data_IF_963491797327
#
_entry.id   IF_963491797327
#
_cell.length_a   1.000
_cell.length_b   1.000
_cell.length_c   1.000
_cell.angle_alpha   90.00
_cell.angle_beta   90.00
_cell.angle_gamma   90.00
#
_symmetry.space_group_name_H-M   'P 1'
#
loop_
_entity.id
_entity.type
_entity.pdbx_description
1 polymer ?
#
# COMPACT_ATOMS: atom_id res chain seq x y z
N UNK A 1 6.22 11.90 28.60
CA UNK A 1 7.74 11.58 27.94
C UNK A 1 7.21 11.08 26.52
N UNK A 2 7.11 11.55 25.59
CA UNK A 2 6.96 11.29 24.36
C UNK A 2 8.63 10.92 23.67
N UNK A 3 8.07 9.18 23.50
CA UNK A 3 9.53 8.63 23.10
C UNK A 3 9.15 8.94 21.37
N UNK A 4 9.63 9.86 20.92
CA UNK A 4 9.89 10.47 19.57
C UNK A 4 10.70 9.16 19.24
N UNK A 5 11.30 8.11 18.91
CA UNK A 5 12.19 7.62 17.94
C UNK A 5 12.35 8.16 16.31
N UNK A 6 13.45 8.92 15.70
CA UNK A 6 13.60 8.93 14.58
C UNK A 6 12.46 8.72 13.61
N UNK A 7 12.48 9.72 12.93
CA UNK A 7 11.17 9.32 11.66
C UNK A 7 12.22 8.44 11.03
N UNK A 8 11.06 7.39 10.03
CA UNK A 8 11.87 6.44 8.89
C UNK A 8 12.49 7.58 8.21
N UNK A 9 13.11 7.84 7.33
CA UNK A 9 14.16 8.59 6.29
C UNK A 9 12.80 8.69 5.28
N UNK A 10 12.32 7.94 4.56
CA UNK A 10 11.32 7.73 3.56
C UNK A 10 10.19 8.38 3.90
N UNK A 11 9.95 8.20 4.87
CA UNK A 11 8.89 8.93 5.51
C UNK A 11 9.32 10.53 6.26
N UNK A 12 10.21 11.45 6.24
CA UNK A 12 11.06 12.46 6.20
C UNK A 12 11.12 13.53 5.06
N UNK A 13 11.24 12.56 3.96
CA UNK A 13 10.97 12.83 2.58
C UNK A 13 10.15 12.88 2.14
N UNK A 14 9.33 12.32 2.16
CA UNK A 14 7.97 12.89 1.79
C UNK A 14 6.81 13.94 2.43
N UNK A 15 7.33 13.93 4.14
CA UNK A 15 6.80 15.18 4.72
C UNK A 15 7.44 16.35 3.86
N UNK A 16 8.56 16.11 3.94
CA UNK A 16 9.47 17.57 4.07
C UNK A 16 9.20 18.08 1.98
N UNK A 17 8.79 16.99 1.00
CA UNK A 17 8.65 17.32 -0.28
C UNK A 17 7.00 17.83 -0.47
N UNK A 18 6.20 17.48 0.79
CA UNK A 18 4.63 17.77 1.05
C UNK A 18 4.36 19.23 1.50
N UNK A 19 5.56 19.73 2.07
CA UNK A 19 5.24 20.47 2.82
C UNK A 19 4.17 20.40 4.62
N UNK A 20 4.52 18.94 4.58
CA UNK A 20 3.63 18.77 5.97
C UNK A 20 4.74 18.72 7.43
N UNK A 21 4.78 19.68 7.25
CA UNK A 21 5.62 20.30 8.45
C UNK A 21 5.20 20.08 9.73
N UNK A 22 5.18 20.56 10.86
CA UNK A 22 4.66 20.79 12.15
C UNK A 22 3.44 21.98 12.35
N UNK A 23 3.92 22.73 11.58
CA UNK A 23 2.26 23.79 11.55
C UNK A 23 1.17 23.04 10.95
N UNK A 24 1.97 22.40 9.10
CA UNK A 24 0.63 21.65 8.80
C UNK A 24 0.15 20.64 9.57
N UNK A 25 0.60 19.64 10.72
CA UNK A 25 0.49 18.89 11.07
C UNK A 25 -0.79 19.49 11.97
N UNK A 26 -0.22 20.41 12.53
CA UNK A 26 -1.08 21.23 13.35
C UNK A 26 -2.74 21.58 12.97
N UNK A 27 -2.07 21.76 11.72
CA UNK A 27 -3.84 22.34 10.72
C UNK A 27 -4.58 21.12 10.79
N UNK A 28 -3.96 19.72 10.56
CA UNK A 28 -4.56 18.39 10.55
C UNK A 28 -5.42 18.14 11.75
N UNK A 29 -4.59 18.62 12.82
CA UNK A 29 -5.35 18.50 14.11
C UNK A 29 -6.16 19.45 14.11
N UNK A 30 -6.12 20.47 13.76
CA UNK A 30 -7.08 21.41 14.18
C UNK A 30 -8.82 20.85 13.71
N UNK A 31 -8.74 20.06 12.73
CA UNK A 31 -9.91 19.47 11.89
C UNK A 31 -10.06 18.45 12.52
N UNK A 32 -9.53 17.18 13.51
CA UNK A 32 -9.49 16.13 13.71
C UNK A 32 -10.96 15.71 14.64
N UNK A 33 -11.72 16.70 15.20
CA UNK A 33 -12.84 16.17 15.37
C UNK A 33 -14.06 16.21 14.73
N UNK A 34 -14.04 17.39 13.63
CA UNK A 34 -14.71 17.58 12.42
C UNK A 34 -14.68 15.92 11.67
N UNK A 35 -12.91 15.85 11.36
CA UNK A 35 -13.04 14.36 10.45
C UNK A 35 -13.57 12.99 11.02
N UNK A 36 -13.08 12.83 12.28
CA UNK A 36 -13.82 11.86 13.68
C UNK A 36 -15.15 11.38 13.27
N UNK A 37 -16.00 12.35 13.55
CA UNK A 37 -17.77 13.13 13.23
C UNK A 37 -17.72 11.98 11.99
N UNK A 38 -17.33 12.47 10.67
CA UNK A 38 -17.53 11.91 9.49
C UNK A 38 -17.02 11.01 8.93
N UNK A 39 -16.13 10.23 10.03
CA UNK A 39 -15.52 9.27 9.86
C UNK A 39 -15.79 7.60 9.64
N UNK A 40 -16.80 7.62 10.57
CA UNK A 40 -17.97 6.40 11.11
C UNK A 40 -19.29 6.26 9.54
N UNK A 41 -19.55 7.40 9.45
CA UNK A 41 -20.19 7.37 8.01
C UNK A 41 -19.61 6.72 6.21
N UNK A 42 -18.64 7.63 7.00
CA UNK A 42 -17.38 7.28 5.71
C UNK A 42 -17.20 6.54 5.41
N UNK A 43 -17.09 5.33 6.32
CA UNK A 43 -16.26 4.32 6.32
C UNK A 43 -17.86 3.15 6.16
N UNK A 44 -18.88 3.63 6.78
CA UNK A 44 -20.03 2.82 6.54
C UNK A 44 -20.49 3.30 4.68
N UNK A 45 -20.74 3.57 4.41
CA UNK A 45 -20.89 4.16 2.79
C UNK A 45 -19.79 3.21 2.08
N UNK A 46 -18.52 3.21 2.42
CA UNK A 46 -17.42 2.90 1.77
C UNK A 46 -17.08 1.38 1.82
N UNK A 47 -17.37 0.47 2.20
CA UNK A 47 -17.82 -0.81 2.94
C UNK A 47 -19.05 -1.40 2.15
N UNK A 48 -20.25 -0.52 2.52
CA UNK A 48 -21.36 -0.93 1.52
C UNK A 48 -21.46 -0.93 0.47
N UNK A 49 -20.41 0.42 -0.65
CA UNK A 49 -19.85 0.19 -1.94
C UNK A 49 -19.47 -1.03 -1.85
N UNK A 50 -18.18 -1.43 -1.18
CA UNK A 50 -17.33 -2.55 -1.83
C UNK A 50 -18.03 -4.19 -1.65
N UNK A 51 -18.59 -3.98 -1.05
CA UNK A 51 -19.82 -5.12 -1.10
C UNK A 51 -20.56 -5.20 -2.23
N UNK A 52 -20.96 -4.41 -2.98
CA UNK A 52 -21.38 -4.12 -3.84
C UNK A 52 -20.73 -4.51 -5.37
N UNK A 53 -18.95 -4.26 -5.29
CA UNK A 53 -18.26 -4.38 -6.16
C UNK A 53 -17.35 -5.86 -6.12
N UNK A 54 -18.20 -6.95 -7.53
CA UNK A 54 -17.68 -8.36 -6.91
C UNK A 54 -16.21 -8.16 -6.99
N UNK A 55 -15.55 -7.59 -7.96
CA UNK A 55 -13.53 -7.61 -7.96
C UNK A 55 -13.11 -7.52 -6.41
N UNK A 56 -14.03 -6.46 -5.92
CA UNK A 56 -13.26 -6.22 -4.43
C UNK A 56 -13.86 -6.35 -3.43
N UNK A 57 -15.20 -6.94 -3.42
CA UNK A 57 -15.91 -8.05 -2.41
C UNK A 57 -15.30 -9.34 -2.10
N UNK A 58 -15.00 -9.76 -3.46
CA UNK A 58 -14.37 -11.53 -3.06
C UNK A 58 -13.39 -11.97 -2.40
N UNK A 59 -12.40 -10.68 -1.67
CA UNK A 59 -11.60 -10.51 -0.57
C UNK A 59 -11.59 -10.40 0.75
N UNK A 60 -13.51 -10.52 1.25
CA UNK A 60 -13.79 -10.59 2.17
C UNK A 60 -14.72 -11.94 2.39
N UNK A 61 -14.22 -12.66 2.66
CA UNK A 61 -14.69 -14.54 3.44
C UNK A 61 -16.06 -14.01 4.39
N UNK A 62 -16.36 -12.89 4.77
CA UNK A 62 -17.71 -12.80 5.93
C UNK A 62 -17.95 -12.01 6.37
N UNK A 63 -19.22 -10.63 6.77
CA UNK A 63 -19.40 -10.22 7.24
C UNK A 63 -18.11 -8.99 8.60
N UNK A 64 -17.73 -11.05 9.58
CA UNK A 64 -17.22 -9.98 10.33
C UNK A 64 -15.46 -9.59 10.00
N UNK A 65 -15.01 -10.13 9.22
CA UNK A 65 -13.66 -10.05 8.40
C UNK A 65 -14.09 -8.47 8.12
N UNK A 66 -14.81 -8.15 7.31
CA UNK A 66 -15.52 -7.03 6.82
C UNK A 66 -15.58 -5.85 8.09
N UNK A 67 -15.79 -5.86 9.26
CA UNK A 67 -15.86 -5.62 10.72
C UNK A 67 -14.80 -5.04 11.00
N UNK A 68 -13.46 -6.12 11.49
CA UNK A 68 -12.78 -6.04 11.87
C UNK A 68 -11.62 -5.11 10.91
N UNK A 69 -12.14 -5.38 9.55
CA UNK A 69 -11.10 -4.23 8.51
C UNK A 69 -11.65 -2.75 8.72
N UNK A 70 -12.97 -2.20 9.02
CA UNK A 70 -13.33 -1.27 9.10
C UNK A 70 -13.22 -0.72 10.67
N UNK A 71 -12.81 -1.75 11.52
CA UNK A 71 -11.79 -1.18 12.69
C UNK A 71 -10.30 -0.73 12.89
N UNK A 72 -9.98 -1.25 11.82
CA UNK A 72 -8.58 -0.92 11.68
C UNK A 72 -8.60 0.26 10.86
N UNK A 73 -9.04 0.67 9.76
CA UNK A 73 -9.24 1.57 8.98
C UNK A 73 -9.66 2.90 9.76
N UNK A 74 -10.72 2.54 10.91
CA UNK A 74 -10.97 3.43 12.17
C UNK A 74 -9.85 4.16 12.92
N UNK A 75 -8.99 3.76 13.17
CA UNK A 75 -7.86 3.47 14.00
C UNK A 75 -6.59 3.97 13.31
N UNK A 76 -6.35 3.60 11.69
CA UNK A 76 -5.55 4.50 10.99
C UNK A 76 -5.50 5.89 10.74
N UNK A 77 -7.05 6.24 10.20
CA UNK A 77 -7.90 7.21 9.96
C UNK A 77 -7.64 8.30 11.13
N UNK A 78 -7.54 7.89 12.01
CA UNK A 78 -7.55 8.64 13.61
C UNK A 78 -6.08 9.12 13.65
N UNK A 79 -5.05 8.74 13.35
CA UNK A 79 -3.66 8.72 13.41
C UNK A 79 -3.49 9.92 12.59
N UNK A 80 -4.22 9.57 11.10
CA UNK A 80 -3.81 10.87 10.33
C UNK A 80 -4.71 12.20 10.46
N UNK A 81 -5.89 12.23 10.97
CA UNK A 81 -6.31 12.99 11.18
C UNK A 81 -5.81 14.03 12.85
N UNK A 82 -5.31 13.12 13.16
CA UNK A 82 -4.35 13.63 14.30
C UNK A 82 -3.40 14.29 14.29
N UNK A 83 -2.92 14.57 12.89
CA UNK A 83 -1.48 14.83 12.64
C UNK A 83 -0.13 13.79 13.32
N UNK A 84 -1.00 12.33 12.93
CA UNK A 84 0.29 11.58 14.32
C UNK A 84 1.11 10.87 12.98
N UNK A 85 1.64 12.13 11.77
CA UNK A 85 2.78 10.94 11.09
C UNK A 85 3.65 10.34 11.22
N UNK A 86 3.87 9.54 12.29
CA UNK A 86 5.12 9.07 13.27
C UNK A 86 5.62 7.70 12.44
N UNK A 87 6.78 7.29 13.19
CA UNK A 87 7.59 5.72 12.87
C UNK A 87 6.04 5.15 13.09
N UNK A 88 4.86 4.55 13.85
CA UNK A 88 4.39 4.00 14.79
C UNK A 88 3.09 4.14 13.54
N UNK A 89 2.74 5.34 12.53
CA UNK A 89 2.09 5.63 11.26
C UNK A 89 2.78 4.89 10.36
N UNK A 90 4.02 4.73 9.93
CA UNK A 90 4.88 4.79 8.68
C UNK A 90 4.47 2.87 8.89
N UNK A 91 4.67 2.11 9.85
CA UNK A 91 5.25 1.07 9.57
C UNK A 91 3.66 0.71 9.47
N UNK A 92 1.97 1.40 9.98
CA UNK A 92 0.92 0.62 9.98
C UNK A 92 0.41 0.91 8.22
N UNK A 93 0.96 2.04 7.61
CA UNK A 93 0.97 2.18 6.39
C UNK A 93 1.40 1.57 5.37
N UNK A 94 2.73 1.05 5.75
CA UNK A 94 3.61 0.08 5.43
C UNK A 94 2.91 -1.60 5.40
N UNK A 95 2.80 -1.72 6.44
CA UNK A 95 1.41 -2.87 6.54
C UNK A 95 0.31 -3.19 5.71
N UNK A 96 -0.33 -1.76 5.58
CA UNK A 96 -1.58 -1.84 4.70
C UNK A 96 -0.94 -2.25 3.00
N UNK A 97 -0.08 -1.54 2.60
CA UNK A 97 0.59 -1.70 1.38
C UNK A 97 0.57 -3.28 1.10
N UNK A 98 1.57 -3.83 2.20
CA UNK A 98 2.12 -5.09 1.88
C UNK A 98 0.80 -5.77 2.00
N UNK A 99 -0.47 -5.85 2.61
CA UNK A 99 -1.80 -6.99 2.90
C UNK A 99 -2.28 -6.03 1.36
N UNK A 100 -2.22 -5.24 0.60
CA UNK A 100 -3.19 -5.37 -0.57
C UNK A 100 -1.99 -5.84 -1.62
N UNK A 101 -1.25 -5.77 -1.67
CA UNK A 101 -0.21 -6.67 -2.35
C UNK A 101 0.05 -8.27 -2.44
N UNK A 102 0.16 -8.57 -0.93
CA UNK A 102 -0.35 -9.87 -0.83
C UNK A 102 -1.56 -10.58 -1.48
N UNK A 103 -2.99 -10.08 -1.41
CA UNK A 103 -3.92 -10.69 -1.20
C UNK A 103 -4.47 -10.16 -3.28
N UNK A 104 -3.60 -9.68 -3.79
CA UNK A 104 -3.45 -8.85 -5.09
C UNK A 104 -4.49 -8.09 -5.50
N UNK A 105 -4.85 -7.05 -4.50
CA UNK A 105 -6.42 -6.00 -4.79
C UNK A 105 -5.47 -4.84 -5.71
N UNK A 106 -5.44 -4.29 -6.60
CA UNK A 106 -5.91 -3.73 -7.57
C UNK A 106 -4.84 -1.95 -6.85
N UNK A 107 -4.65 -1.62 -7.22
CA UNK A 107 -4.09 -0.44 -6.44
C UNK A 107 -5.06 0.90 -6.79
N UNK A 108 -5.90 0.73 -8.27
CA UNK A 108 -6.99 1.45 -8.64
C UNK A 108 -8.36 1.36 -7.82
N UNK A 109 -8.59 0.38 -6.82
CA UNK A 109 -9.40 -0.07 -5.89
C UNK A 109 -9.28 0.73 -4.37
N UNK A 110 -7.98 0.38 -4.04
CA UNK A 110 -7.22 1.04 -2.91
C UNK A 110 -7.53 2.60 -3.23
N UNK A 111 -6.90 3.34 -3.84
CA UNK A 111 -7.25 4.65 -4.07
C UNK A 111 -8.36 5.08 -4.43
N UNK A 112 -9.68 4.71 -5.24
CA UNK A 112 -10.68 4.96 -4.94
C UNK A 112 -11.48 5.05 -3.92
N UNK A 113 -10.95 3.81 -2.92
CA UNK A 113 -11.39 3.51 -1.55
C UNK A 113 -11.01 4.65 -0.79
N UNK A 114 -10.29 5.47 -0.66
CA UNK A 114 -9.60 6.54 -0.28
C UNK A 114 -10.28 7.85 -0.76
N UNK A 115 -10.68 7.88 -2.31
CA UNK A 115 -11.60 8.81 -2.62
C UNK A 115 -13.09 9.02 -2.06
N UNK A 116 -13.79 8.14 -1.66
CA UNK A 116 -14.77 7.60 -1.22
C UNK A 116 -15.13 8.19 0.46
N UNK A 117 -13.87 8.00 0.99
CA UNK A 117 -14.13 8.14 1.96
C UNK A 117 -13.26 9.81 2.40
N UNK A 118 -12.92 10.23 1.96
CA UNK A 118 -11.85 11.67 1.58
C UNK A 118 -12.88 12.11 1.41
N UNK A 119 -14.22 12.21 0.22
CA UNK A 119 -15.39 13.30 -0.06
C UNK A 119 -16.01 13.35 1.20
N UNK A 120 -16.87 12.31 1.84
CA UNK A 120 -17.80 11.85 2.92
C UNK A 120 -17.14 12.98 3.66
N UNK A 121 -15.52 12.86 4.37
CA UNK A 121 -15.11 13.63 5.48
C UNK A 121 -15.02 15.12 4.93
N UNK A 122 -14.24 15.68 3.13
CA UNK A 122 -14.44 16.98 3.38
C UNK A 122 -15.64 18.07 3.32
N UNK A 123 -16.71 17.18 2.38
CA UNK A 123 -17.88 17.86 2.08
C UNK A 123 -18.65 17.48 3.47
N UNK A 124 -18.66 17.19 4.67
CA UNK A 124 -19.04 16.99 6.17
C UNK A 124 -18.15 18.60 6.51
N UNK A 125 -16.96 18.51 6.81
CA UNK A 125 -15.98 19.38 7.11
C UNK A 125 -16.04 20.59 6.84
N UNK A 126 -16.81 20.97 5.00
CA UNK A 126 -16.76 22.18 4.70
C UNK A 126 -18.36 22.15 4.87
N UNK A 127 -19.18 21.87 5.25
CA UNK A 127 -20.74 21.95 5.58
C UNK A 127 -20.63 22.59 7.45
N UNK A 128 -20.14 21.97 8.17
CA UNK A 128 -19.87 22.67 9.12
C UNK A 128 -18.98 23.55 9.41
N UNK A 129 -18.46 24.36 8.74
CA UNK A 129 -17.67 25.32 8.15
C UNK A 129 -18.75 26.52 8.60
N UNK A 130 -19.64 26.42 7.19
CA UNK A 130 -20.70 26.86 6.91
C UNK A 130 -21.56 27.41 7.32
N UNK A 131 -22.13 26.42 8.60
CA UNK A 131 -22.59 25.96 9.36
C UNK A 131 -22.47 26.84 10.90
N UNK A 132 -21.59 26.63 11.20
CA UNK A 132 -20.53 27.84 12.42
C UNK A 132 -20.87 29.26 11.85
N UNK A 133 -20.42 29.44 10.66
CA UNK A 133 -20.42 30.98 10.08
C UNK A 133 -21.61 31.38 9.99
N UNK A 134 -22.99 30.53 9.41
CA UNK A 134 -24.13 30.96 9.59
C UNK A 134 -24.69 31.01 10.97
N UNK A 135 -24.28 30.61 11.80
CA UNK A 135 -24.79 30.37 13.59
C UNK A 135 -23.84 31.80 14.55
N UNK A 136 -23.25 32.54 13.56
CA UNK A 136 -22.16 34.08 14.13
C UNK A 136 -23.51 35.16 14.80
N UNK A 137 -23.64 35.54 15.53
CA UNK A 137 -24.71 36.51 16.15
C UNK A 137 -24.37 37.52 15.39
N UNK A 138 -25.26 37.54 14.60
CA UNK A 138 -25.94 38.99 13.65
C UNK A 138 -26.52 40.10 14.49
N UNK A 139 -25.33 41.21 15.45
CA UNK A 139 -25.86 42.11 15.90
C UNK A 139 -26.52 43.24 14.80
N UNK A 140 -27.30 43.96 15.43
CA UNK A 140 -28.05 44.88 14.34
C UNK A 140 -27.23 46.22 13.74
N UNK A 141 -25.79 46.24 14.78
CA UNK A 141 -24.95 47.30 14.46
C UNK A 141 -23.76 46.63 14.06
N UNK A 142 -23.43 45.26 13.96
CA UNK A 142 -22.09 44.79 14.25
C UNK A 142 -21.75 45.06 12.51
N UNK A 143 -20.71 45.61 12.07
CA UNK A 143 -20.03 45.90 10.49
C UNK A 143 -19.44 44.54 10.54
N UNK A 144 -19.88 43.62 9.61
CA UNK A 144 -18.98 42.15 9.12
C UNK A 144 -17.63 42.88 9.03
N UNK A 145 -16.60 42.18 9.50
CA UNK A 145 -15.37 42.55 9.81
C UNK A 145 -14.95 41.46 8.62
N UNK A 146 -14.98 41.53 6.92
CA UNK A 146 -14.76 41.29 5.88
C UNK A 146 -13.25 40.83 6.11
N UNK A 147 -12.36 41.47 6.59
CA UNK A 147 -10.82 40.78 6.37
C UNK A 147 -10.93 39.58 7.88
N UNK A 148 -11.89 39.03 8.66
CA UNK A 148 -11.50 38.19 9.89
C UNK A 148 -12.52 37.39 8.75
N UNK A 149 -13.35 37.38 8.30
CA UNK A 149 -13.73 36.48 7.21
C UNK A 149 -13.22 35.80 6.45
N UNK A 150 -12.39 35.92 5.52
CA UNK A 150 -11.29 36.27 4.54
C UNK A 150 -10.16 35.26 5.22
N UNK A 151 -9.71 35.53 6.36
CA UNK A 151 -8.97 35.11 7.10
C UNK A 151 -9.07 33.51 7.55
N UNK A 152 -10.64 33.55 8.12
CA UNK A 152 -11.12 32.37 9.09
C UNK A 152 -11.32 31.34 7.44
N UNK A 153 -11.68 31.57 6.62
CA UNK A 153 -12.08 31.07 5.29
C UNK A 153 -10.33 30.49 4.94
N UNK A 154 -9.88 31.05 4.44
CA UNK A 154 -8.03 31.03 4.07
C UNK A 154 -7.28 29.16 5.30
N UNK A 155 -7.75 30.10 6.73
CA UNK A 155 -7.09 29.18 7.66
C UNK A 155 -7.80 27.84 7.58
N UNK A 156 -9.13 27.37 7.07
CA UNK A 156 -10.04 26.58 7.33
C UNK A 156 -9.13 25.75 5.71
N UNK A 157 -9.00 26.43 4.48
CA UNK A 157 -9.04 25.94 3.09
C UNK A 157 -7.53 25.52 3.56
N UNK A 158 -6.60 26.03 3.88
CA UNK A 158 -5.26 25.69 4.66
C UNK A 158 -5.34 23.96 5.36
N UNK A 159 -5.98 24.18 6.20
CA UNK A 159 -6.40 22.46 7.07
C UNK A 159 -7.11 21.75 6.25
N UNK A 160 -8.37 21.93 5.69
CA UNK A 160 -7.96 20.85 3.99
C UNK A 160 -7.33 21.02 3.32
N UNK A 161 -6.23 21.63 2.77
CA UNK A 161 -5.28 21.54 1.93
C UNK A 161 -4.10 19.84 2.53
N UNK A 162 -3.67 20.72 4.20
CA UNK A 162 -3.06 19.92 4.87
C UNK A 162 -3.64 18.51 4.90
N UNK A 163 -4.88 18.45 5.23
CA UNK A 163 -5.30 16.83 5.16
C UNK A 163 -5.49 16.17 4.52
N UNK A 164 -5.54 16.81 2.75
CA UNK A 164 -5.58 16.25 1.82
C UNK A 164 -4.15 15.68 1.59
N UNK A 165 -3.08 16.22 1.77
CA UNK A 165 -1.74 16.22 1.74
C UNK A 165 -1.34 15.00 2.37
N UNK A 166 -1.60 14.71 3.76
CA UNK A 166 -1.56 13.66 4.75
C UNK A 166 -2.36 12.78 3.81
N UNK A 167 -3.09 12.37 3.70
CA UNK A 167 -3.93 11.52 2.82
C UNK A 167 -3.49 11.12 1.87
N UNK A 168 -2.89 11.93 1.13
CA UNK A 168 -2.14 11.45 -0.42
C UNK A 168 -0.77 11.00 0.08
N UNK A 169 -0.17 11.76 1.19
CA UNK A 169 1.09 10.67 1.52
C UNK A 169 0.94 8.97 1.99
N UNK A 170 -0.23 9.14 2.51
CA UNK A 170 -0.55 7.87 3.61
C UNK A 170 -0.99 6.57 2.08
N UNK A 171 -1.48 7.34 1.06
CA UNK A 171 -1.81 6.52 -0.30
C UNK A 171 -0.44 6.48 -0.95
N UNK A 172 0.51 7.19 -1.00
CA UNK A 172 2.07 6.86 -1.49
C UNK A 172 2.46 5.65 -0.95
N UNK A 173 2.56 6.18 0.59
CA UNK A 173 3.41 5.09 1.16
C UNK A 173 2.95 3.49 1.14
N UNK A 174 1.56 3.23 1.18
CA UNK A 174 0.94 2.08 1.02
C UNK A 174 1.01 1.46 -0.45
N UNK A 175 1.13 2.22 -1.76
CA UNK A 175 1.12 2.19 -3.38
C UNK A 175 2.55 1.83 -3.73
N UNK A 176 3.84 2.70 -2.96
CA UNK A 176 5.38 2.52 -3.02
C UNK A 176 4.83 0.70 -2.48
N UNK A 177 5.15 0.73 -1.49
CA UNK A 177 5.02 -0.75 -0.54
C UNK A 177 4.45 -2.07 -1.56
N UNK A 178 3.16 -1.45 -2.18
CA UNK A 178 2.54 -2.55 -2.94
C UNK A 178 3.69 -2.86 -4.12
N UNK A 179 4.15 -1.69 -4.98
CA UNK A 179 5.20 -2.41 -6.46
C UNK A 179 6.28 -2.77 -5.81
N UNK A 180 6.81 -2.01 -4.48
CA UNK A 180 8.04 -2.72 -3.59
C UNK A 180 8.03 -4.14 -3.76
N UNK A 181 6.86 -4.80 -3.01
CA UNK A 181 6.73 -6.39 -3.10
C UNK A 181 6.57 -6.50 -4.08
N UNK A 182 5.69 -6.29 -5.23
CA UNK A 182 5.86 -7.28 -6.29
C UNK A 182 7.30 -7.08 -7.30
N UNK A 183 8.05 -6.39 -7.64
CA UNK A 183 9.35 -6.14 -7.98
C UNK A 183 9.98 -6.87 -7.46
N UNK A 184 10.19 -7.07 -5.76
CA UNK A 184 11.16 -8.01 -4.82
C UNK A 184 10.61 -9.18 -5.44
N UNK A 185 9.29 -9.35 -5.59
CA UNK A 185 8.50 -11.15 -5.71
C UNK A 185 9.03 -11.24 -6.90
N UNK A 186 8.85 -10.46 -8.38
CA UNK A 186 9.55 -11.04 -9.34
C UNK A 186 10.81 -10.99 -9.58
N UNK A 187 11.91 -9.98 -8.89
CA UNK A 187 13.54 -10.72 -8.70
C UNK A 187 13.78 -12.04 -8.05
N UNK A 188 12.94 -12.19 -7.23
CA UNK A 188 13.32 -13.37 -6.22
C UNK A 188 13.18 -14.41 -7.28
N UNK A 189 11.89 -14.60 -8.21
CA UNK A 189 11.31 -15.97 -9.34
C UNK A 189 12.12 -15.67 -10.07
N UNK A 190 12.87 -14.71 -10.38
CA UNK A 190 14.14 -14.77 -11.56
C UNK A 190 14.97 -15.22 -11.32
N UNK A 191 15.50 -14.29 -9.96
CA UNK A 191 16.48 -15.24 -9.45
C UNK A 191 16.54 -16.83 -9.27
N UNK A 192 15.80 -17.13 -8.81
CA UNK A 192 15.39 -18.75 -8.28
C UNK A 192 15.39 -19.50 -9.78
N UNK A 193 14.62 -19.16 -11.03
CA UNK A 193 14.78 -19.67 -12.07
C UNK A 193 15.95 -19.53 -12.87
N UNK A 194 17.07 -18.57 -12.49
CA UNK A 194 18.23 -18.23 -13.08
C UNK A 194 19.24 -19.67 -12.48
N UNK A 195 18.77 -19.68 -10.88
CA UNK A 195 19.87 -20.54 -10.19
C UNK A 195 19.47 -22.31 -10.67
N UNK A 196 18.66 -22.61 -10.81
CA UNK A 196 17.95 -23.45 -11.67
C UNK A 196 18.49 -24.12 -12.78
N UNK A 197 18.35 -23.03 -13.85
CA UNK A 197 18.78 -23.02 -15.53
C UNK A 197 20.36 -23.05 -15.10
N UNK A 198 21.22 -22.73 -14.14
CA UNK A 198 22.46 -22.77 -14.10
C UNK A 198 22.80 -23.73 -13.42
N UNK A 199 21.90 -24.55 -12.31
CA UNK A 199 21.74 -26.34 -11.53
C UNK A 199 21.82 -27.18 -12.93
N UNK A 200 20.76 -27.03 -13.81
CA UNK A 200 20.52 -27.86 -15.15
C UNK A 200 21.64 -27.88 -16.04
N UNK A 201 22.57 -26.64 -16.65
CA UNK A 201 23.20 -26.27 -17.41
C UNK A 201 24.60 -26.97 -16.53
N UNK A 202 24.85 -27.29 -15.63
CA UNK A 202 26.00 -27.69 -15.04
C UNK A 202 26.05 -29.02 -14.71
N UNK A 203 24.79 -29.49 -14.26
CA UNK A 203 24.75 -31.13 -14.21
C UNK A 203 24.54 -31.88 -15.44
N UNK A 204 24.23 -31.22 -16.96
CA UNK A 204 24.33 -31.81 -17.80
C UNK A 204 25.88 -31.82 -18.45
N UNK A 205 26.50 -30.43 -18.26
CA UNK A 205 28.14 -30.55 -18.34
C UNK A 205 28.86 -31.42 -17.76
N UNK A 206 28.87 -31.84 -16.75
CA UNK A 206 29.28 -32.91 -15.74
C UNK A 206 28.83 -34.06 -16.55
N UNK A 207 28.09 -34.37 -17.03
CA UNK A 207 27.56 -35.81 -17.60
C UNK A 207 28.50 -35.96 -19.43
N UNK A 208 28.56 -34.74 -19.70
CA UNK A 208 28.45 -34.57 -20.74
C UNK A 208 30.49 -34.65 -20.92
N UNK A 209 31.15 -34.21 -19.73
CA UNK A 209 32.85 -34.40 -19.68
C UNK A 209 32.64 -36.25 -19.38
N UNK A 210 32.26 -36.97 -18.34
CA UNK A 210 31.82 -38.19 -17.74
C UNK A 210 32.17 -39.09 -18.93
N UNK A 211 31.04 -38.55 -20.19
CA UNK A 211 30.67 -39.71 -21.34
C UNK A 211 32.29 -39.11 -22.06
N UNK A 212 32.87 -38.04 -21.98
CA UNK A 212 33.72 -37.88 -22.95
C UNK A 212 34.91 -38.60 -22.52
N UNK A 213 34.76 -39.08 -21.69
CA UNK A 213 35.81 -39.67 -20.57
C UNK A 213 36.21 -41.04 -20.72
N UNK A 214 34.87 -41.70 -21.22
CA UNK A 214 34.83 -42.84 -21.59
C UNK A 214 33.83 -43.42 -20.58
N UNK A 215 33.26 -42.94 -19.70
CA UNK A 215 31.89 -43.39 -18.98
C UNK A 215 30.79 -43.02 -20.09
N UNK A 216 30.14 -44.15 -20.11
CA UNK A 216 28.33 -44.14 -21.42
C UNK A 216 27.37 -44.73 -19.93
N UNK A 217 28.03 -45.11 -18.64
CA UNK A 217 27.21 -45.00 -17.47
C UNK A 217 26.22 -43.74 -17.14
N UNK A 218 27.65 -42.54 -17.39
CA UNK A 218 27.32 -41.50 -16.85
C UNK A 218 25.36 -40.97 -16.85
N UNK A 219 24.93 -39.97 -15.95
CA UNK A 219 23.74 -40.09 -15.91
C UNK A 219 23.08 -38.49 -14.82
N UNK A 220 22.47 -37.30 -15.37
CA UNK A 220 22.21 -36.16 -14.48
C UNK A 220 21.45 -37.27 -13.34
N UNK A 221 21.97 -36.22 -12.16
CA UNK A 221 21.26 -37.05 -10.90
C UNK A 221 20.44 -35.76 -10.01
N UNK A 222 20.57 -34.38 -10.59
CA UNK A 222 20.34 -33.56 -10.18
C UNK A 222 18.98 -33.41 -9.99
N UNK A 223 17.62 -32.66 -9.00
CA UNK A 223 16.88 -32.37 -9.15
C UNK A 223 16.35 -31.99 -10.14
N UNK A 224 15.98 -31.80 -11.52
CA UNK A 224 15.96 -30.68 -12.52
C UNK A 224 14.24 -30.46 -12.31
N UNK A 225 13.73 -29.31 -12.58
CA UNK A 225 12.38 -28.70 -13.07
C UNK A 225 11.95 -30.06 -14.20
N UNK A 226 10.44 -29.96 -13.90
CA UNK A 226 9.35 -31.02 -14.74
C UNK A 226 10.14 -30.96 -16.29
N UNK A 227 9.89 -29.00 -16.61
CA UNK A 227 10.28 -29.16 -17.98
C UNK A 227 12.11 -29.73 -18.74
N UNK A 228 12.77 -29.89 -17.81
CA UNK A 228 13.85 -30.58 -17.99
C UNK A 228 13.92 -31.89 -17.67
N UNK A 229 13.08 -32.18 -17.18
CA UNK A 229 13.13 -33.84 -17.28
C UNK A 229 13.78 -34.82 -18.26
N UNK A 230 13.24 -34.47 -19.73
CA UNK A 230 13.65 -34.63 -20.38
C UNK A 230 15.10 -35.21 -20.73
N UNK A 231 15.77 -33.99 -20.23
CA UNK A 231 17.25 -34.28 -19.82
C UNK A 231 17.67 -35.45 -19.41
N UNK A 232 16.89 -36.43 -18.01
CA UNK A 232 16.82 -37.21 -17.42
C UNK A 232 16.47 -38.65 -18.00
N UNK A 233 16.04 -38.33 -19.25
CA UNK A 233 15.34 -39.69 -19.64
C UNK A 233 16.40 -40.65 -20.62
N UNK A 234 16.99 -39.47 -21.92
CA UNK A 234 17.03 -39.90 -22.68
C UNK A 234 18.62 -41.00 -22.78
N UNK A 235 18.33 -42.23 -23.25
CA UNK A 235 19.35 -43.37 -23.17
C UNK A 235 19.87 -42.69 -24.37
N UNK A 236 21.26 -42.57 -24.29
CA UNK A 236 22.16 -42.48 -25.28
C UNK A 236 22.17 -43.65 -26.49
N UNK A 237 21.74 -44.05 -27.64
CA UNK A 237 21.84 -45.00 -28.46
C UNK A 237 22.93 -44.94 -29.35
N UNK A 238 24.12 -45.42 -28.37
CA UNK A 238 24.90 -45.43 -29.83
C UNK A 238 24.72 -46.88 -29.59
N UNK A 239 25.07 -48.05 -30.97
CA UNK A 239 25.41 -49.11 -30.63
C UNK A 239 26.73 -49.07 -31.22
N UNK A 240 27.37 -49.56 -30.37
CA UNK A 240 29.30 -49.58 -30.41
C UNK A 240 29.45 -50.89 -31.49
N UNK A 241 29.28 -51.14 -32.77
CA UNK A 241 29.73 -51.83 -33.25
C UNK A 241 31.32 -51.65 -33.42
N UNK A 242 31.70 -52.09 -32.80
CA UNK A 242 33.45 -52.71 -32.73
C UNK A 242 33.46 -53.22 -33.40
N UNK A 243 33.74 -54.15 -34.80
CA UNK A 243 34.49 -55.05 -35.74
C UNK A 243 35.93 -54.76 -36.00
N UNK A 244 36.64 -55.70 -36.05
CA UNK A 244 38.02 -55.89 -36.13
C UNK A 244 38.57 -55.43 -37.66
#
# INVERSE_FOLDING_TARGET
>A
MTNTAPLPEALAERLAFSHLDSEALGRVKSVEAGVLKYLGPALDRFYAHLGSEPQVAKFFADRDQLQRAKGAQSKHWTAIAGGQLDASYFDSSYRIGRRHAQIGLEPRWYIGGYGLIAETIIKGLISDFFEAQAAKPRGMFARRDEQAERQEIAEFGESVAALVKSILVDVDIAVTTYFDRLTAEAAAQQKASSDKIALAVTSVGDVLRQVAEGDLTARVTADLDPELEQINRTPMPWPIACSR
#
